data_IF_180920895321
#
_entry.id   IF_180920895321
#
_cell.length_a   1.000
_cell.length_b   1.000
_cell.length_c   1.000
_cell.angle_alpha   90.00
_cell.angle_beta   90.00
_cell.angle_gamma   90.00
#
_symmetry.space_group_name_H-M   'P 1'
#
loop_
_entity.id
_entity.type
_entity.pdbx_description
1 polymer ?
#
# COMPACT_ATOMS: atom_id res chain seq x y z
N UNK A 1 -1.41 -1.74 -17.27
CA UNK A 1 -2.53 -1.07 -16.60
C UNK A 1 -3.14 -1.74 -15.61
N UNK A 2 -4.33 -2.91 -15.87
CA UNK A 2 -4.76 -3.55 -14.84
C UNK A 2 -4.14 -3.48 -13.39
N UNK A 3 -2.86 -3.81 -13.59
CA UNK A 3 -1.65 -4.20 -11.97
C UNK A 3 -1.89 -2.71 -11.22
N UNK A 4 -1.74 -1.45 -11.74
CA UNK A 4 -1.92 -0.49 -11.49
C UNK A 4 -2.87 0.30 -10.84
N UNK A 5 -3.77 0.37 -11.15
CA UNK A 5 -5.10 0.15 -11.23
C UNK A 5 -5.84 -0.01 -9.88
N UNK A 6 -5.24 -2.01 -9.90
CA UNK A 6 -5.86 -2.76 -8.69
C UNK A 6 -5.27 -2.14 -7.26
N UNK A 7 -4.24 -1.89 -7.19
CA UNK A 7 -3.41 -1.11 -6.12
C UNK A 7 -3.17 0.69 -5.85
N UNK A 8 -4.23 1.05 -6.16
CA UNK A 8 -4.99 2.43 -6.12
C UNK A 8 -4.37 3.31 -7.18
N UNK A 9 -3.94 2.92 -7.89
CA UNK A 9 -3.32 4.59 -9.01
C UNK A 9 -4.32 4.81 -9.70
N UNK A 10 -4.17 6.55 -9.90
CA UNK A 10 -5.75 7.14 -10.27
C UNK A 10 -4.94 8.21 -10.81
N UNK A 11 -5.93 8.55 -12.33
CA UNK A 11 -5.49 9.12 -13.16
C UNK A 11 -5.66 10.56 -13.12
N UNK A 12 -4.59 11.63 -12.87
CA UNK A 12 -4.75 12.54 -12.70
C UNK A 12 -4.01 14.16 -13.55
N UNK A 13 -4.40 13.60 -14.86
CA UNK A 13 -3.63 14.71 -16.12
C UNK A 13 -2.99 13.91 -16.83
N UNK A 14 -2.62 14.15 -17.68
CA UNK A 14 -1.86 14.35 -18.94
C UNK A 14 -1.06 14.81 -19.60
N UNK A 15 -0.50 14.29 -21.04
CA UNK A 15 0.60 15.25 -21.33
C UNK A 15 0.40 15.83 -23.09
N UNK A 16 0.79 16.85 -23.39
CA UNK A 16 0.15 17.53 -24.87
C UNK A 16 1.61 18.33 -25.09
N UNK A 17 1.72 18.00 -26.32
CA UNK A 17 2.49 18.53 -27.85
C UNK A 17 2.00 20.28 -27.83
N UNK A 18 2.74 21.11 -27.66
CA UNK A 18 2.85 22.49 -28.17
C UNK A 18 4.05 22.75 -29.01
N UNK A 19 3.99 24.02 -29.57
CA UNK A 19 4.98 24.46 -30.72
C UNK A 19 6.56 24.68 -29.59
N UNK A 20 6.20 24.82 -28.12
CA UNK A 20 7.66 24.68 -27.42
C UNK A 20 7.64 23.24 -26.89
N UNK A 21 7.47 22.67 -26.69
CA UNK A 21 7.58 21.39 -26.75
C UNK A 21 6.45 20.33 -25.97
N UNK A 22 6.44 19.91 -24.48
CA UNK A 22 5.59 19.25 -24.22
C UNK A 22 5.12 19.55 -23.01
N UNK A 23 4.00 19.69 -22.90
CA UNK A 23 3.21 20.58 -21.47
C UNK A 23 2.62 19.58 -20.63
N UNK A 24 2.30 19.63 -19.34
CA UNK A 24 1.74 18.68 -19.00
C UNK A 24 0.59 19.41 -18.05
N UNK A 25 -0.70 18.80 -18.28
CA UNK A 25 -1.84 18.88 -17.43
C UNK A 25 -2.48 18.38 -16.48
N UNK A 26 -2.72 18.69 -15.39
CA UNK A 26 -3.22 18.20 -13.89
C UNK A 26 -4.63 18.45 -13.75
N UNK A 27 -5.95 17.68 -13.58
CA UNK A 27 -7.07 17.94 -13.09
C UNK A 27 -6.65 17.74 -11.43
N UNK A 28 -6.23 17.56 -11.16
CA UNK A 28 -6.19 17.12 -9.29
C UNK A 28 -4.69 16.82 -9.18
N UNK A 29 -4.61 16.76 -7.84
CA UNK A 29 -3.38 16.63 -6.78
C UNK A 29 -2.23 17.59 -7.45
N UNK A 30 -1.99 18.60 -7.49
CA UNK A 30 -0.98 19.27 -8.21
C UNK A 30 0.03 19.89 -6.95
N UNK A 31 -0.22 19.71 -5.79
CA UNK A 31 0.55 20.00 -4.49
C UNK A 31 0.59 18.81 -4.00
N UNK A 32 0.52 17.69 -4.03
CA UNK A 32 0.66 16.55 -3.43
C UNK A 32 1.43 15.83 -3.25
N UNK A 33 2.61 15.83 -2.27
CA UNK A 33 3.88 15.04 -2.18
C UNK A 33 3.98 13.72 -1.46
N UNK A 34 5.01 13.15 -1.86
CA UNK A 34 5.27 11.41 -1.57
C UNK A 34 4.39 10.99 -1.96
N UNK A 35 4.75 11.02 -3.31
CA UNK A 35 3.42 10.16 -4.35
C UNK A 35 4.40 9.06 -5.20
N UNK A 36 3.84 8.10 -5.34
CA UNK A 36 4.36 7.67 -6.97
C UNK A 36 3.67 7.59 -7.34
N UNK A 37 4.23 8.09 -8.82
CA UNK A 37 3.62 8.58 -10.19
C UNK A 37 4.14 7.53 -11.61
N UNK A 38 3.01 7.29 -12.65
CA UNK A 38 3.78 6.68 -13.77
C UNK A 38 3.25 7.37 -14.64
N UNK A 39 3.67 7.12 -16.35
CA UNK A 39 3.61 7.79 -17.61
C UNK A 39 2.87 5.99 -17.98
N UNK A 40 1.71 6.62 -18.92
CA UNK A 40 1.09 5.65 -19.67
C UNK A 40 0.67 5.64 -20.46
N UNK A 41 0.88 4.84 -21.55
CA UNK A 41 0.08 4.98 -23.15
C UNK A 41 -0.53 4.08 -23.74
N UNK A 42 -1.35 4.51 -23.95
CA UNK A 42 -2.08 3.40 -24.68
C UNK A 42 -2.14 2.07 -23.82
N UNK A 43 -2.52 2.24 -22.48
CA UNK A 43 -2.68 0.89 -21.84
C UNK A 43 -1.04 0.65 -21.06
N UNK A 44 0.24 0.83 -21.74
CA UNK A 44 1.22 0.43 -21.60
C UNK A 44 1.93 1.24 -20.37
N UNK A 45 2.22 0.60 -19.33
CA UNK A 45 3.13 1.29 -18.27
C UNK A 45 4.87 1.84 -18.81
N UNK A 46 5.09 3.08 -19.59
CA UNK A 46 5.83 3.34 -19.93
C UNK A 46 7.16 3.90 -19.16
N UNK A 47 6.20 4.45 -17.86
CA UNK A 47 7.53 5.15 -16.96
C UNK A 47 6.94 5.20 -15.15
N UNK A 48 7.87 5.17 -14.25
CA UNK A 48 7.24 4.39 -12.73
C UNK A 48 8.48 5.59 -11.86
N UNK A 49 8.05 6.46 -11.48
CA UNK A 49 8.84 7.18 -10.50
C UNK A 49 8.02 7.82 -9.29
N UNK A 50 9.12 8.08 -8.42
CA UNK A 50 8.82 8.85 -6.84
C UNK A 50 9.27 10.24 -6.56
N UNK A 51 8.31 10.96 -5.96
CA UNK A 51 8.80 12.44 -5.31
C UNK A 51 8.45 12.65 -4.31
N UNK A 52 9.44 13.24 -3.34
CA UNK A 52 8.89 14.35 -2.28
C UNK A 52 8.54 15.18 -2.61
N UNK A 53 8.39 15.82 -3.58
CA UNK A 53 8.02 17.24 -3.78
C UNK A 53 6.71 17.51 -4.62
N UNK A 54 6.23 18.37 -4.63
CA UNK A 54 4.63 18.29 -4.78
C UNK A 54 4.54 17.88 -6.80
N UNK A 55 3.52 17.30 -6.81
CA UNK A 55 3.78 16.45 -8.11
C UNK A 55 3.81 17.61 -9.55
N UNK A 56 3.29 18.73 -8.89
CA UNK A 56 3.18 20.12 -10.17
C UNK A 56 4.76 20.35 -10.73
N UNK A 57 5.30 20.28 -9.26
CA UNK A 57 6.80 20.91 -9.45
C UNK A 57 7.84 18.99 -10.46
N UNK A 58 6.97 18.23 -9.54
CA UNK A 58 8.32 16.95 -10.59
C UNK A 58 7.40 17.17 -12.02
N UNK A 59 6.71 17.26 -12.28
CA UNK A 59 5.83 17.18 -14.09
C UNK A 59 6.84 18.99 -14.66
N UNK A 60 6.54 19.77 -14.00
CA UNK A 60 7.30 20.50 -14.73
C UNK A 60 8.87 19.97 -14.69
N UNK A 61 9.40 19.38 -13.94
CA UNK A 61 10.83 18.83 -13.94
C UNK A 61 10.94 18.45 -15.05
N UNK A 62 10.00 17.30 -15.57
CA UNK A 62 10.26 16.78 -16.71
C UNK A 62 9.77 17.62 -18.13
N UNK A 63 8.83 18.47 -17.98
CA UNK A 63 7.97 19.73 -18.68
C UNK A 63 9.75 20.71 -19.59
N UNK A 64 10.98 20.83 -18.76
CA UNK A 64 11.72 21.91 -18.74
C UNK A 64 12.84 21.36 -17.99
N UNK A 65 13.64 19.88 -18.69
CA UNK A 65 14.42 19.58 -18.13
C UNK A 65 15.83 20.13 -17.51
N UNK A 66 16.62 21.29 -16.83
CA UNK A 66 17.73 21.26 -16.80
C UNK A 66 18.87 20.41 -17.18
N UNK A 67 20.06 21.12 -18.33
CA UNK A 67 21.27 20.05 -18.93
C UNK A 67 21.51 18.87 -18.15
N UNK A 68 21.54 19.13 -16.60
CA UNK A 68 22.40 17.70 -15.54
C UNK A 68 21.45 16.81 -15.35
N UNK A 69 20.38 16.89 -15.80
CA UNK A 69 18.91 16.06 -15.37
C UNK A 69 18.77 15.24 -16.47
N UNK A 70 20.04 14.22 -16.54
CA UNK A 70 19.77 12.97 -17.17
C UNK A 70 18.09 11.97 -17.57
N UNK A 71 17.65 11.67 -16.40
CA UNK A 71 16.24 11.26 -16.53
C UNK A 71 15.22 12.48 -16.58
N UNK A 72 15.23 13.34 -16.34
CA UNK A 72 13.95 14.24 -17.10
C UNK A 72 14.03 14.21 -18.62
N UNK A 73 15.59 14.82 -19.00
CA UNK A 73 16.07 14.89 -20.58
C UNK A 73 15.36 13.58 -21.40
N UNK A 74 15.78 12.58 -20.77
CA UNK A 74 15.43 11.15 -21.49
C UNK A 74 13.82 11.01 -21.91
N UNK A 75 13.17 11.62 -20.47
CA UNK A 75 12.03 10.80 -20.28
C UNK A 75 11.01 12.29 -21.16
N UNK A 76 11.18 13.11 -21.01
CA UNK A 76 10.92 14.51 -22.01
C UNK A 76 10.91 14.07 -23.34
N UNK A 77 11.98 13.64 -23.89
CA UNK A 77 12.22 13.19 -25.18
C UNK A 77 11.26 12.04 -25.53
N UNK A 78 11.21 11.07 -25.04
CA UNK A 78 10.54 9.93 -24.85
C UNK A 78 8.84 10.73 -25.12
N UNK A 79 8.15 11.31 -24.22
CA UNK A 79 6.98 11.78 -23.86
C UNK A 79 6.73 12.49 -25.18
N UNK A 80 7.74 13.08 -25.98
CA UNK A 80 7.60 14.22 -27.41
C UNK A 80 7.40 13.10 -28.26
N UNK A 81 8.56 12.09 -28.55
CA UNK A 81 7.94 11.27 -29.28
C UNK A 81 6.76 10.35 -29.74
N UNK A 82 6.72 10.04 -28.14
CA UNK A 82 4.74 9.44 -28.34
C UNK A 82 4.32 10.71 -28.90
N UNK A 83 3.53 11.62 -27.91
CA UNK A 83 3.13 12.42 -28.23
C UNK A 83 3.21 13.19 -30.23
N UNK A 84 4.67 13.54 -31.05
CA UNK A 84 4.88 13.52 -32.06
C UNK A 84 4.10 12.38 -33.10
N UNK A 85 3.60 11.34 -32.09
CA UNK A 85 2.89 9.96 -32.86
C UNK A 85 1.62 9.72 -32.96
N UNK A 86 0.96 11.22 -32.44
CA UNK A 86 -0.98 11.23 -31.85
C UNK A 86 -0.74 9.88 -30.99
N UNK A 87 0.24 9.42 -30.00
CA UNK A 87 0.19 8.52 -28.98
C UNK A 87 -0.22 9.52 -27.63
N UNK A 88 -1.16 8.93 -27.03
CA UNK A 88 -1.67 9.94 -25.33
C UNK A 88 -0.42 9.30 -24.92
N UNK A 89 -0.09 9.87 -23.65
CA UNK A 89 0.60 9.57 -22.26
C UNK A 89 -0.02 10.54 -21.25
N UNK A 90 -0.87 9.85 -20.89
CA UNK A 90 -1.43 10.05 -18.95
C UNK A 90 -0.42 9.69 -17.97
N UNK A 91 -0.82 10.99 -16.38
CA UNK A 91 -0.21 10.53 -15.79
C UNK A 91 -0.97 9.89 -14.75
N UNK A 92 -0.65 8.99 -13.82
CA UNK A 92 -0.99 8.22 -13.03
C UNK A 92 -0.49 8.60 -11.94
N UNK A 93 -1.31 8.49 -10.49
CA UNK A 93 0.01 8.51 -8.90
C UNK A 93 -0.99 7.44 -8.04
N UNK A 94 0.10 7.44 -7.39
CA UNK A 94 -0.52 6.17 -5.99
C UNK A 94 -0.26 7.62 -4.87
N UNK A 95 -0.87 7.99 -4.04
CA UNK A 95 -1.13 8.35 -2.41
C UNK A 95 -0.62 7.56 -1.42
N UNK A 96 0.59 8.08 -0.97
CA UNK A 96 0.73 7.39 0.32
C UNK A 96 -0.34 7.83 1.35
N UNK A 97 -1.47 6.98 2.07
CA UNK A 97 -2.32 7.04 3.12
C UNK A 97 -1.64 7.59 3.85
N UNK A 98 -0.18 7.17 4.17
CA UNK A 98 0.40 7.35 5.71
C UNK A 98 0.43 6.35 6.40
N UNK A 99 -0.36 5.30 6.34
CA UNK A 99 -1.46 4.17 7.37
C UNK A 99 0.02 3.82 7.54
N UNK A 100 0.81 3.17 6.91
CA UNK A 100 1.27 1.89 6.50
C UNK A 100 2.82 2.42 7.87
N UNK A 101 3.20 1.20 8.52
CA UNK A 101 3.56 1.63 9.34
C UNK A 101 4.37 0.61 9.80
N UNK A 102 5.46 0.01 10.05
CA UNK A 102 6.66 -0.31 11.15
C UNK A 102 7.37 -0.39 12.08
N UNK A 103 6.42 -0.90 13.69
CA UNK A 103 6.21 -0.46 14.28
C UNK A 103 5.55 1.20 14.53
N UNK A 104 6.45 1.88 15.11
CA UNK A 104 6.56 3.70 15.61
C UNK A 104 6.74 4.49 13.87
N UNK A 105 7.44 3.78 13.13
CA UNK A 105 8.01 3.95 12.07
C UNK A 105 7.14 4.23 11.02
N UNK A 106 6.48 5.34 10.14
CA UNK A 106 5.86 4.94 8.78
C UNK A 106 6.84 4.67 7.82
N UNK A 107 6.33 4.17 6.71
CA UNK A 107 7.19 3.40 5.84
C UNK A 107 6.84 4.45 5.04
N UNK A 108 7.04 5.35 3.95
CA UNK A 108 6.57 5.78 2.93
C UNK A 108 6.12 4.51 1.79
N UNK A 109 5.24 4.75 1.05
CA UNK A 109 4.44 4.01 0.27
C UNK A 109 5.35 3.88 -1.14
N UNK A 110 6.03 5.21 -1.83
CA UNK A 110 6.38 5.35 -2.37
C UNK A 110 7.37 4.92 -2.62
N UNK A 111 8.56 4.98 -1.85
CA UNK A 111 9.91 4.38 -1.58
C UNK A 111 10.00 3.13 -1.67
N UNK A 112 8.53 2.40 -1.13
CA UNK A 112 8.91 1.59 -0.33
C UNK A 112 8.25 0.23 -1.94
N UNK A 113 7.42 0.89 -3.04
CA UNK A 113 6.93 -0.01 -3.81
C UNK A 113 7.41 0.42 -5.25
N UNK A 114 8.56 1.61 -5.51
CA UNK A 114 8.90 2.08 -6.64
C UNK A 114 10.15 0.61 -7.50
N UNK A 115 11.00 0.46 -6.32
CA UNK A 115 11.89 -0.77 -6.92
C UNK A 115 11.19 -1.93 -7.31
N UNK A 116 10.27 -2.78 -6.55
CA UNK A 116 9.47 -3.52 -6.66
C UNK A 116 8.90 -3.43 -8.49
N UNK A 117 7.97 -2.66 -8.27
CA UNK A 117 7.13 -1.92 -9.59
C UNK A 117 7.98 -2.19 -10.39
N UNK A 118 9.29 -0.95 -10.70
CA UNK A 118 10.47 -1.33 -11.92
C UNK A 118 11.02 -2.58 -12.24
N UNK A 119 11.35 -3.24 -11.11
CA UNK A 119 11.32 -4.84 -11.26
C UNK A 119 10.52 -5.60 -12.11
N UNK A 120 9.35 -5.65 -11.48
CA UNK A 120 7.81 -7.37 -12.18
C UNK A 120 7.35 -6.11 -13.17
N UNK A 121 7.20 -4.72 -13.62
CA UNK A 121 6.58 -4.13 -14.72
C UNK A 121 7.92 -4.32 -15.60
N UNK A 122 8.57 -3.55 -15.22
CA UNK A 122 10.22 -3.51 -16.47
C UNK A 122 9.59 -2.76 -17.02
N UNK A 123 9.18 -1.21 -16.66
CA UNK A 123 8.74 -0.28 -17.52
C UNK A 123 9.98 0.02 -18.54
N UNK A 124 9.96 0.72 -19.88
CA UNK A 124 10.95 0.76 -21.24
C UNK A 124 11.78 1.76 -20.96
N UNK A 125 10.87 2.85 -19.97
CA UNK A 125 11.84 4.50 -19.57
C UNK A 125 12.05 4.14 -18.34
N UNK A 126 12.26 2.74 -17.73
CA UNK A 126 13.27 2.89 -16.26
C UNK A 126 14.31 2.32 -16.73
N UNK A 127 15.45 2.82 -16.32
CA UNK A 127 17.09 2.66 -16.47
C UNK A 127 17.65 2.01 -15.75
N UNK A 128 17.19 2.24 -14.42
CA UNK A 128 18.05 2.14 -13.14
C UNK A 128 16.71 1.56 -12.66
N UNK A 129 17.27 -0.22 -11.39
CA UNK A 129 15.57 -0.56 -10.80
C UNK A 129 15.18 -2.00 -11.45
N UNK A 130 16.02 -2.20 -12.70
CA UNK A 130 15.97 -3.62 -13.10
C UNK A 130 16.26 -4.86 -12.36
N UNK A 131 17.60 -4.57 -11.92
CA UNK A 131 18.51 -5.81 -11.28
C UNK A 131 18.32 -5.09 -9.53
N UNK A 132 17.31 -4.99 -8.96
CA UNK A 132 17.88 -4.03 -7.88
C UNK A 132 17.23 -5.15 -6.71
N UNK A 133 16.51 -6.11 -7.25
CA UNK A 133 16.31 -7.41 -6.35
C UNK A 133 17.03 -8.62 -6.17
N UNK A 134 18.20 -8.24 -5.15
CA UNK A 134 18.62 -9.70 -5.14
C UNK A 134 17.63 -11.08 -5.16
N UNK A 135 17.34 -11.77 -5.77
CA UNK A 135 16.70 -12.80 -5.79
C UNK A 135 17.62 -14.18 -4.73
N UNK A 136 17.28 -13.88 -3.91
CA UNK A 136 17.90 -14.75 -2.19
C UNK A 136 18.29 -16.06 -2.71
N UNK A 137 19.27 -15.90 -3.07
CA UNK A 137 19.46 -17.23 -4.19
C UNK A 137 20.22 -18.29 -3.33
N UNK A 138 20.43 -18.26 -1.82
CA UNK A 138 20.78 -19.11 -0.71
C UNK A 138 19.83 -18.76 0.72
N UNK A 139 18.50 -18.91 0.21
CA UNK A 139 17.38 -18.67 1.76
C UNK A 139 16.60 -20.07 0.93
N UNK A 140 17.22 -21.27 1.24
CA UNK A 140 15.98 -22.44 1.12
C UNK A 140 15.44 -22.58 -0.23
N UNK A 141 15.20 -22.80 -1.56
CA UNK A 141 14.74 -23.04 -2.52
C UNK A 141 13.66 -24.37 -2.29
N UNK A 142 12.70 -23.93 -2.16
CA UNK A 142 11.37 -25.29 -2.17
C UNK A 142 11.24 -25.74 -3.19
N UNK A 143 11.43 -26.75 -4.08
CA UNK A 143 10.71 -26.95 -5.44
C UNK A 143 9.73 -26.37 -6.01
N UNK A 144 9.37 -25.72 -6.57
CA UNK A 144 7.90 -25.33 -7.08
C UNK A 144 7.73 -26.08 -7.77
N UNK A 145 6.70 -26.92 -7.53
CA UNK A 145 5.94 -27.86 -8.23
C UNK A 145 4.96 -27.00 -8.57
N UNK A 146 4.45 -27.75 -9.79
CA UNK A 146 3.51 -27.16 -10.86
C UNK A 146 1.94 -27.18 -10.33
N UNK A 147 1.39 -26.52 -9.63
CA UNK A 147 0.09 -26.26 -9.33
C UNK A 147 -0.04 -24.69 -8.16
N UNK A 148 -0.92 -24.17 -8.64
CA UNK A 148 -1.81 -22.95 -8.28
C UNK A 148 -2.36 -22.81 -7.23
N UNK A 149 -1.90 -23.00 -6.22
CA UNK A 149 -1.94 -23.15 -4.63
C UNK A 149 -1.94 -21.38 -4.56
N UNK A 150 -3.20 -20.94 -3.70
CA UNK A 150 -3.30 -19.55 -3.54
C UNK A 150 -2.51 -18.78 -2.51
N UNK A 151 -1.54 -17.80 -3.51
CA UNK A 151 -0.67 -17.37 -2.75
C UNK A 151 -1.29 -15.94 -1.88
N UNK A 152 -1.59 -16.44 -0.40
CA UNK A 152 -2.06 -15.18 0.72
C UNK A 152 -0.80 -14.88 1.14
N UNK A 153 -0.61 -13.40 0.89
CA UNK A 153 0.68 -12.93 0.88
C UNK A 153 1.22 -13.25 2.72
N UNK A 154 2.03 -13.99 3.25
CA UNK A 154 3.12 -14.09 3.97
C UNK A 154 2.90 -12.94 5.16
N UNK A 155 2.40 -12.48 5.72
CA UNK A 155 2.43 -11.23 6.78
C UNK A 155 3.18 -12.07 7.79
N UNK A 156 4.12 -11.46 8.45
CA UNK A 156 5.16 -12.19 9.44
C UNK A 156 4.12 -11.68 10.80
N UNK A 157 3.54 -12.97 11.43
CA UNK A 157 3.03 -13.21 12.16
C UNK A 157 3.72 -13.51 13.66
N UNK A 158 3.57 -12.21 14.66
CA UNK A 158 4.53 -12.97 15.71
C UNK A 158 3.66 -13.62 16.46
N UNK A 159 2.13 -13.67 17.02
CA UNK A 159 1.92 -15.22 17.28
C UNK A 159 0.11 -14.98 16.75
N UNK A 160 -0.60 -15.92 17.03
CA UNK A 160 -2.35 -16.22 16.63
C UNK A 160 -2.44 -16.52 18.23
N UNK A 161 -3.69 -15.86 18.30
CA UNK A 161 -4.41 -15.83 19.71
C UNK A 161 -6.08 -16.66 18.97
N UNK A 162 -6.93 -17.33 19.86
CA UNK A 162 -7.94 -17.46 19.56
C UNK A 162 -8.77 -17.08 20.82
N UNK A 163 -10.19 -15.85 20.07
CA UNK A 163 -11.19 -15.57 20.57
C UNK A 163 -12.29 -15.93 20.74
N UNK A 164 -12.77 -16.21 21.84
CA UNK A 164 -14.08 -16.97 21.92
C UNK A 164 -15.03 -15.33 21.93
N UNK A 165 -16.00 -15.71 20.85
CA UNK A 165 -17.05 -14.61 20.45
C UNK A 165 -18.15 -14.96 20.87
N UNK A 166 -18.37 -14.13 22.57
CA UNK A 166 -19.19 -14.47 23.40
C UNK A 166 -20.51 -13.13 23.33
N UNK A 167 -21.48 -13.41 23.65
CA UNK A 167 -22.40 -12.17 23.79
C UNK A 167 -21.94 -10.81 23.36
N UNK A 168 -20.53 -9.99 24.41
CA UNK A 168 -20.54 -9.00 24.31
C UNK A 168 -19.23 -8.69 23.11
N UNK A 169 -18.64 -9.34 22.71
CA UNK A 169 -17.51 -9.40 21.44
C UNK A 169 -18.37 -9.40 20.11
N UNK A 170 -19.33 -10.70 20.18
CA UNK A 170 -20.25 -10.48 18.80
C UNK A 170 -20.94 -9.32 18.57
N UNK A 171 -21.77 -8.79 19.51
CA UNK A 171 -22.73 -7.99 19.99
C UNK A 171 -21.97 -6.33 19.82
N UNK A 172 -20.78 -5.83 19.81
CA UNK A 172 -20.35 -5.03 20.42
C UNK A 172 -18.77 -4.45 19.26
N UNK A 173 -18.65 -5.57 18.91
CA UNK A 173 -17.24 -4.84 17.57
C UNK A 173 -16.00 -4.84 18.79
N UNK A 174 -15.64 -5.59 19.90
CA UNK A 174 -14.51 -5.45 20.25
C UNK A 174 -14.39 -6.67 21.04
N UNK A 175 -12.88 -6.43 21.14
CA UNK A 175 -12.68 -8.32 21.75
C UNK A 175 -11.42 -7.93 23.21
N UNK A 176 -11.40 -8.66 24.10
CA UNK A 176 -10.09 -8.18 25.40
C UNK A 176 -9.25 -9.54 24.65
N UNK A 177 -7.96 -8.78 24.80
CA UNK A 177 -6.62 -9.65 24.88
C UNK A 177 -6.00 -10.02 26.43
N UNK A 178 -6.27 -11.67 26.19
CA UNK A 178 -5.29 -12.04 27.29
C UNK A 178 -4.20 -11.17 27.74
N UNK A 179 -4.06 -11.94 29.57
CA UNK A 179 -2.97 -11.05 30.11
C UNK A 179 -1.23 -11.30 29.29
N UNK A 180 -1.12 -12.44 29.10
CA UNK A 180 -0.38 -13.07 28.57
C UNK A 180 0.54 -12.90 26.95
N UNK A 181 -0.92 -12.14 26.20
CA UNK A 181 -0.26 -10.93 25.28
C UNK A 181 -0.47 -9.65 25.07
N UNK A 182 -0.43 -9.16 26.80
CA UNK A 182 -0.77 -7.75 27.08
C UNK A 182 0.37 -6.70 26.29
N UNK A 183 1.64 -7.39 26.70
CA UNK A 183 2.68 -6.72 26.68
C UNK A 183 2.90 -6.54 24.96
N UNK A 184 2.06 -7.48 23.77
CA UNK A 184 2.44 -7.41 22.47
C UNK A 184 1.54 -6.27 21.53
N UNK A 185 0.78 -5.67 22.25
CA UNK A 185 0.15 -4.94 22.06
C UNK A 185 0.37 -3.35 22.68
N UNK A 186 -0.28 -1.99 22.03
CA UNK A 186 0.68 -0.68 22.30
C UNK A 186 -0.13 -0.22 23.34
N UNK A 187 0.10 1.22 23.67
CA UNK A 187 -0.31 2.01 24.76
C UNK A 187 -1.73 2.03 24.51
N UNK A 188 -2.43 2.34 25.66
CA UNK A 188 -3.75 3.28 25.76
C UNK A 188 -3.77 4.01 24.77
N UNK A 189 -5.13 4.17 24.12
CA UNK A 189 -5.69 5.10 23.17
C UNK A 189 -4.76 4.91 21.76
N UNK A 190 -3.59 3.98 22.30
CA UNK A 190 -3.18 3.70 20.44
C UNK A 190 -3.90 3.52 19.45
N UNK A 191 -4.06 4.25 18.11
CA UNK A 191 -4.89 3.23 16.76
C UNK A 191 -4.21 2.02 16.65
N UNK A 192 -5.34 0.99 16.01
CA UNK A 192 -4.52 -0.13 15.62
C UNK A 192 -5.07 0.01 14.95
N UNK A 193 -4.22 -0.98 13.68
CA UNK A 193 -5.06 -1.08 12.23
C UNK A 193 -5.51 -2.86 12.39
N UNK A 194 -6.92 -3.35 11.72
CA UNK A 194 -7.59 -4.49 12.07
C UNK A 194 -7.74 -5.05 10.66
N UNK A 195 -6.76 -5.68 10.32
CA UNK A 195 -7.15 -6.49 8.32
C UNK A 195 -8.52 -7.89 9.19
N UNK A 196 -9.27 -7.88 8.05
CA UNK A 196 -10.52 -8.29 8.36
C UNK A 196 -10.49 -9.75 7.06
N UNK A 197 -10.27 -10.81 7.58
CA UNK A 197 -10.40 -12.16 6.59
C UNK A 197 -8.94 -12.68 6.54
N UNK A 198 -8.94 -13.65 6.04
CA UNK A 198 -7.70 -14.51 5.79
C UNK A 198 -6.70 -13.59 4.58
N UNK A 199 -7.35 -13.43 3.28
CA UNK A 199 -6.65 -12.46 2.58
C UNK A 199 -6.62 -10.71 2.95
N UNK A 200 -6.53 -10.38 4.12
CA UNK A 200 -6.54 -9.20 4.12
C UNK A 200 -6.93 -7.84 3.51
N UNK A 201 -7.87 -7.91 2.94
CA UNK A 201 -8.38 -7.20 1.83
C UNK A 201 -8.82 -5.95 2.30
N UNK A 202 -9.14 -5.92 3.62
CA UNK A 202 -10.54 -5.19 4.11
C UNK A 202 -9.67 -4.77 5.39
N UNK A 203 -8.92 -3.64 5.51
CA UNK A 203 -8.64 -3.31 6.76
C UNK A 203 -9.67 -1.78 7.30
N UNK A 204 -10.14 -2.09 8.55
CA UNK A 204 -10.48 -1.15 9.43
C UNK A 204 -9.75 -0.34 10.37
N UNK A 205 -9.95 0.88 10.79
CA UNK A 205 -8.95 1.53 11.84
C UNK A 205 -9.55 1.38 13.23
N UNK A 206 -9.33 0.78 14.20
CA UNK A 206 -9.62 0.92 15.75
C UNK A 206 -8.95 1.63 16.72
N UNK A 207 -8.57 1.59 18.00
CA UNK A 207 -7.80 1.52 19.11
C UNK A 207 -8.12 0.46 20.16
N UNK A 208 -7.00 0.90 20.84
CA UNK A 208 -6.67 -0.10 22.24
C UNK A 208 -7.04 0.74 23.80
N UNK A 209 -7.94 0.08 24.36
CA UNK A 209 -8.79 0.47 25.30
C UNK A 209 -7.70 -0.14 26.74
N UNK A 210 -7.39 0.14 27.71
CA UNK A 210 -6.39 -0.69 28.61
C UNK A 210 -7.06 0.12 29.90
N UNK A 211 -7.75 1.02 29.49
CA UNK A 211 -8.52 1.07 31.29
C UNK A 211 -10.17 0.59 30.84
N UNK A 212 -10.24 0.04 30.22
CA UNK A 212 -11.87 -0.77 30.03
C UNK A 212 -11.60 -2.15 30.99
N UNK A 213 -10.10 -2.61 31.20
CA UNK A 213 -10.49 -4.07 32.13
C UNK A 213 -9.16 -3.41 33.18
N UNK A 214 -10.11 -3.69 34.33
CA UNK A 214 -9.46 -3.64 35.70
C UNK A 214 -7.82 -3.59 35.89
N UNK A 215 -7.69 -4.72 35.17
CA UNK A 215 -6.22 -5.38 34.95
C UNK A 215 -5.24 -4.78 33.94
N UNK A 216 -5.69 -3.58 33.51
CA UNK A 216 -5.17 -2.96 32.53
C UNK A 216 -4.78 -4.05 31.21
N UNK A 217 -5.19 -4.65 30.97
CA UNK A 217 -5.07 -6.08 29.76
C UNK A 217 -5.70 -5.15 28.41
N UNK A 218 -5.53 -5.53 27.31
CA UNK A 218 -5.63 -4.35 25.99
C UNK A 218 -7.00 -4.81 25.88
N UNK A 219 -8.38 -3.98 25.58
CA UNK A 219 -9.45 -4.00 24.59
C UNK A 219 -9.21 -3.61 23.57
N UNK A 220 -9.54 -4.64 22.23
CA UNK A 220 -9.09 -3.83 20.96
C UNK A 220 -10.59 -3.35 20.77
N UNK A 221 -10.41 -2.27 19.86
CA UNK A 221 -12.12 -1.60 20.15
C UNK A 221 -11.79 -1.14 18.29
N UNK A 222 -12.84 -2.22 17.92
CA UNK A 222 -13.14 -1.88 15.94
C UNK A 222 -14.75 -1.32 15.72
N UNK A 223 -15.55 -0.43 16.86
CA UNK A 223 -16.88 -0.30 16.24
C UNK A 223 -17.77 -1.18 16.06
N UNK A 224 -18.37 -0.26 15.23
CA UNK A 224 -19.37 -1.07 13.59
C UNK A 224 -18.99 -1.57 12.71
N UNK A 225 -18.34 -1.42 12.33
CA UNK A 225 -17.53 -2.35 11.73
C UNK A 225 -16.76 -3.69 11.45
N UNK A 226 -16.36 -3.26 12.86
CA UNK A 226 -15.69 -4.99 13.42
C UNK A 226 -17.12 -5.49 13.80
N UNK A 227 -18.16 -4.92 14.13
CA UNK A 227 -19.30 -6.14 14.61
C UNK A 227 -19.91 -6.23 13.55
N UNK A 228 -20.23 -5.70 12.32
CA UNK A 228 -20.73 -6.01 11.09
C UNK A 228 -20.02 -7.26 10.58
N UNK A 229 -18.83 -6.73 10.37
CA UNK A 229 -17.65 -8.47 10.08
C UNK A 229 -17.69 -9.05 10.65
N UNK A 230 -17.89 -9.40 12.03
CA UNK A 230 -18.13 -10.29 13.07
C UNK A 230 -19.56 -10.74 12.54
N UNK A 231 -20.53 -10.67 12.84
CA UNK A 231 -21.92 -10.99 12.57
C UNK A 231 -21.87 -11.72 11.13
N UNK A 232 -21.16 -11.07 10.08
CA UNK A 232 -21.31 -11.44 8.93
C UNK A 232 -20.83 -13.15 8.23
N UNK A 233 -19.58 -13.24 9.37
CA UNK A 233 -18.21 -13.85 8.57
C UNK A 233 -18.32 -15.07 9.99
N UNK A 234 -18.62 -15.09 11.26
CA UNK A 234 -19.00 -16.18 12.37
C UNK A 234 -20.56 -16.24 12.95
N UNK A 235 -20.84 -17.22 13.83
CA UNK A 235 -21.97 -17.33 14.79
C UNK A 235 -21.78 -17.20 16.23
N UNK A 236 -22.90 -17.05 16.89
CA UNK A 236 -22.47 -16.60 18.42
C UNK A 236 -21.83 -17.91 19.02
N UNK A 237 -20.81 -17.59 19.90
CA UNK A 237 -19.73 -18.53 20.69
C UNK A 237 -18.86 -19.53 19.36
N UNK A 238 -18.22 -19.01 17.86
CA UNK A 238 -17.52 -19.46 17.70
C UNK A 238 -16.47 -18.80 17.61
N UNK A 239 -14.89 -19.62 17.52
CA UNK A 239 -13.41 -19.01 18.05
C UNK A 239 -13.09 -18.37 16.65
N UNK A 240 -12.98 -16.87 16.98
CA UNK A 240 -12.26 -16.24 15.99
C UNK A 240 -10.68 -16.21 16.20
N UNK A 241 -9.94 -16.12 15.11
CA UNK A 241 -8.15 -16.47 15.18
C UNK A 241 -8.07 -14.98 15.00
N UNK A 242 -6.87 -14.59 15.73
CA UNK A 242 -6.20 -13.40 15.58
C UNK A 242 -4.77 -13.74 15.67
N UNK A 243 -4.12 -13.29 14.21
CA UNK A 243 -2.98 -13.11 14.08
C UNK A 243 -2.38 -11.51 14.92
N UNK A 244 -1.62 -11.81 15.66
CA UNK A 244 -1.17 -10.22 15.77
C UNK A 244 0.35 -9.99 15.47
N UNK A 245 0.42 -9.19 14.19
CA UNK A 245 1.06 -8.67 13.27
C UNK A 245 2.53 -8.03 14.11
N UNK A 246 1.74 -6.69 15.09
CA UNK A 246 2.82 -5.62 15.51
C UNK A 246 1.46 -5.20 16.82
N UNK A 247 2.26 -4.34 17.68
CA UNK A 247 1.59 -3.85 18.55
C UNK A 247 0.69 -2.82 18.30
N UNK A 248 0.38 -2.17 17.02
CA UNK A 248 -0.95 -1.66 16.69
C UNK A 248 -1.43 -2.00 15.41
N UNK A 249 -1.24 -3.53 15.31
CA UNK A 249 -1.54 -4.30 13.76
C UNK A 249 -2.46 -5.68 14.05
N UNK A 250 -3.39 -6.27 13.52
CA UNK A 250 -3.49 -7.39 14.09
C UNK A 250 -4.29 -7.85 12.49
N UNK A 251 -4.67 -9.35 12.35
CA UNK A 251 -5.44 -10.11 11.28
C UNK A 251 -6.92 -11.11 12.00
N UNK A 252 -7.86 -11.02 11.63
CA UNK A 252 -9.03 -12.13 12.20
C UNK A 252 -9.33 -12.80 11.25
N UNK A 253 -9.67 -13.61 11.35
CA UNK A 253 -10.34 -15.01 10.60
C UNK A 253 -10.92 -15.96 10.87
#
# INVERSE_FOLDING_TARGET
>A
MNRLLNIGFVSVGHWTLNNDGIKFNLTSHHTTTNVLYSFISNGDIKYIGKTKMQLSQRMYGYQNPGPSQTTNIRVNAAIKNLLDNDQPVDIFILTDNGLLRYGDFRINLAAGLEDTLIYEINPDWNLSGRNLIPVDTASEKPELSKEPKSTAALIPVLTTINILLGQAYYNQGFFNVGREYSEMFGADNATIDIQLGSSGDTTIQGYINRTANKNGTPRIMGGKELRNWIKNNFKPNDTMKVDIISPIAVRLY
#
